data_IF_478551360560
#
_entry.id   IF_478551360560
#
_cell.length_a   1.000
_cell.length_b   1.000
_cell.length_c   1.000
_cell.angle_alpha   90.00
_cell.angle_beta   90.00
_cell.angle_gamma   90.00
#
_symmetry.space_group_name_H-M   'P 1'
#
loop_
_entity.id
_entity.type
_entity.pdbx_description
1 polymer ?
#
# COMPACT_ATOMS: atom_id res chain seq x y z
N UNK A 1 6.85 1.26 1.53
CA UNK A 1 4.98 1.07 1.44
C UNK A 1 4.60 0.04 0.72
N UNK A 2 5.75 -1.00 0.34
CA UNK A 2 5.31 -1.84 -0.65
C UNK A 2 4.39 -3.39 -0.09
N UNK A 3 4.31 -3.60 1.14
CA UNK A 3 2.83 -4.29 2.10
C UNK A 3 1.78 -3.45 2.02
N UNK A 4 1.59 -2.13 1.60
CA UNK A 4 0.25 -2.07 1.52
C UNK A 4 0.46 -2.14 -0.45
N UNK A 5 0.91 -2.14 -1.49
CA UNK A 5 0.90 -2.62 -2.73
C UNK A 5 0.18 -4.31 -2.40
N UNK A 6 1.16 -4.88 -1.88
CA UNK A 6 0.36 -6.38 -1.95
C UNK A 6 -0.73 -6.82 -0.82
N UNK A 7 -1.10 -5.83 -0.17
CA UNK A 7 -2.47 -5.97 0.36
C UNK A 7 -3.37 -5.80 -0.67
N UNK A 8 -3.17 -4.75 -1.75
CA UNK A 8 -4.29 -4.63 -2.73
C UNK A 8 -4.68 -5.22 -3.93
N UNK A 9 -2.89 -5.68 -4.59
CA UNK A 9 -2.89 -6.29 -5.97
C UNK A 9 -3.47 -7.77 -5.97
N UNK A 10 -2.61 -8.33 -4.64
CA UNK A 10 -2.71 -9.62 -4.57
C UNK A 10 -3.90 -10.39 -4.23
N UNK A 11 -4.45 -10.92 -4.96
CA UNK A 11 -6.71 -11.51 -4.86
C UNK A 11 -6.53 -12.33 -3.63
N UNK A 12 -5.26 -12.80 -3.03
CA UNK A 12 -5.63 -13.76 -1.92
C UNK A 12 -5.31 -12.66 -0.49
N UNK A 13 -4.56 -11.59 -0.49
CA UNK A 13 -5.04 -10.48 0.64
C UNK A 13 -5.70 -9.37 0.52
N UNK A 14 -5.77 -9.24 -0.40
CA UNK A 14 -7.68 -8.51 -0.85
C UNK A 14 -8.75 -8.89 -0.79
N UNK A 15 -8.87 -9.86 -0.58
CA UNK A 15 -9.66 -10.72 -0.57
C UNK A 15 -9.98 -10.69 1.25
N UNK A 16 -9.20 -10.86 1.82
CA UNK A 16 -9.32 -10.84 3.23
C UNK A 16 -9.10 -10.12 3.71
N UNK A 17 -9.19 -8.78 2.95
CA UNK A 17 -8.76 -7.59 4.13
C UNK A 17 -10.21 -6.83 3.41
N UNK A 18 -11.63 -6.87 2.67
CA UNK A 18 -11.93 -6.41 1.87
C UNK A 18 -13.47 -7.02 2.38
N UNK A 19 -13.56 -8.15 3.37
CA UNK A 19 -14.84 -8.65 4.07
C UNK A 19 -15.39 -7.28 4.58
N UNK A 20 -16.76 -7.59 4.84
CA UNK A 20 -17.28 -6.25 5.20
C UNK A 20 -17.57 -6.05 6.53
N UNK A 21 -17.14 -7.11 7.21
CA UNK A 21 -17.02 -7.33 8.83
C UNK A 21 -15.69 -6.42 9.17
N UNK A 22 -14.67 -6.80 8.31
CA UNK A 22 -13.05 -6.34 8.87
C UNK A 22 -13.52 -4.72 8.00
N UNK A 23 -14.30 -4.46 7.51
CA UNK A 23 -14.31 -3.08 6.62
C UNK A 23 -15.11 -2.29 7.56
N UNK A 24 -16.14 -2.67 8.61
CA UNK A 24 -16.61 -1.86 9.68
C UNK A 24 -15.57 -1.56 10.44
N UNK A 25 -14.81 -2.92 11.36
CA UNK A 25 -13.76 -2.35 12.22
C UNK A 25 -12.87 -1.60 11.81
N UNK A 26 -12.38 -1.35 10.65
CA UNK A 26 -11.39 -1.11 9.62
C UNK A 26 -11.65 0.79 10.14
N UNK A 27 -13.03 1.00 9.83
CA UNK A 27 -13.64 2.50 9.78
C UNK A 27 -13.19 2.85 11.40
N UNK A 28 -13.51 2.24 12.35
CA UNK A 28 -13.60 2.44 13.71
C UNK A 28 -11.72 2.73 14.14
N UNK A 29 -10.81 1.30 13.37
CA UNK A 29 -9.58 1.78 13.83
C UNK A 29 -8.83 2.86 13.06
N UNK A 30 -9.49 3.43 11.98
CA UNK A 30 -8.77 4.43 11.42
C UNK A 30 -9.37 5.68 12.20
N UNK A 31 -10.42 6.01 12.58
CA UNK A 31 -11.33 7.05 13.30
C UNK A 31 -10.36 7.43 15.02
N UNK A 32 -9.81 6.36 15.62
CA UNK A 32 -9.62 6.09 17.08
C UNK A 32 -8.30 6.84 16.55
N UNK A 33 -7.42 6.13 16.07
CA UNK A 33 -5.90 7.08 16.35
C UNK A 33 -5.71 8.11 15.80
N UNK A 34 -6.80 8.91 14.73
CA UNK A 34 -6.66 10.10 14.25
C UNK A 34 -7.20 10.99 15.41
N UNK A 35 -7.94 10.67 16.54
CA UNK A 35 -8.30 11.67 17.37
C UNK A 35 -7.30 11.67 18.25
N UNK A 36 -6.53 10.63 18.50
CA UNK A 36 -5.58 10.35 19.30
C UNK A 36 -4.71 11.30 18.84
N UNK A 37 -3.75 11.11 17.93
CA UNK A 37 -3.09 11.68 17.03
C UNK A 37 -3.16 13.81 17.02
N UNK A 38 -4.34 14.00 17.37
CA UNK A 38 -4.75 15.30 16.97
C UNK A 38 -4.53 15.76 18.77
N UNK A 39 -5.03 14.82 19.77
CA UNK A 39 -4.29 14.92 20.73
C UNK A 39 -2.80 14.90 21.09
N UNK A 40 -2.30 14.09 20.64
CA UNK A 40 -1.11 14.49 20.43
C UNK A 40 -0.45 15.72 20.30
N UNK A 41 -0.64 15.59 19.01
CA UNK A 41 -0.22 17.18 18.41
C UNK A 41 -0.59 18.48 19.44
N UNK A 42 -1.49 18.54 19.79
CA UNK A 42 -2.28 19.66 20.80
C UNK A 42 -1.34 20.03 22.18
N UNK A 43 -1.17 18.17 22.03
CA UNK A 43 0.10 18.81 23.41
C UNK A 43 1.76 18.92 23.08
N UNK A 44 1.77 18.13 22.09
CA UNK A 44 3.54 18.36 22.02
C UNK A 44 3.81 19.27 20.98
N UNK A 45 3.13 21.22 20.91
CA UNK A 45 2.93 21.58 20.22
C UNK A 45 3.62 22.34 21.20
N UNK A 46 3.29 22.20 22.59
CA UNK A 46 3.81 23.03 23.64
C UNK A 46 4.90 22.80 24.21
N UNK A 47 5.23 21.60 23.92
CA UNK A 47 6.41 20.91 24.83
C UNK A 47 7.53 20.43 23.71
N UNK A 48 7.47 20.69 22.37
CA UNK A 48 8.87 20.68 21.44
C UNK A 48 8.32 21.29 20.24
N UNK A 49 9.66 21.78 19.47
CA UNK A 49 9.46 22.58 18.86
C UNK A 49 8.96 22.15 17.31
N UNK A 50 7.71 21.73 17.16
CA UNK A 50 7.07 21.22 15.70
C UNK A 50 7.23 21.90 14.70
N UNK A 51 7.85 23.08 14.55
CA UNK A 51 8.22 24.16 13.64
C UNK A 51 9.42 23.65 12.82
N UNK A 52 10.38 22.59 13.71
CA UNK A 52 11.42 22.24 12.79
C UNK A 52 10.75 20.75 12.39
N UNK A 53 10.53 20.36 10.86
CA UNK A 53 10.56 19.14 10.36
C UNK A 53 10.89 17.75 10.71
N UNK A 54 12.65 17.98 11.33
CA UNK A 54 13.09 16.68 11.93
C UNK A 54 12.21 16.15 13.21
N UNK A 55 11.84 17.25 14.00
CA UNK A 55 11.09 17.12 15.31
C UNK A 55 10.31 16.89 14.78
N UNK A 56 9.30 17.46 13.82
CA UNK A 56 7.94 16.71 13.81
C UNK A 56 8.05 15.18 12.74
N UNK A 57 8.62 14.76 12.38
CA UNK A 57 9.08 13.53 11.69
C UNK A 57 9.03 12.80 13.03
N UNK A 58 9.90 13.18 14.15
CA UNK A 58 10.57 11.98 14.64
C UNK A 58 9.11 11.71 15.77
N UNK A 59 8.46 13.32 16.16
CA UNK A 59 7.08 12.86 17.21
C UNK A 59 6.08 11.82 15.57
N UNK A 60 5.95 12.46 15.12
CA UNK A 60 5.13 11.41 13.78
C UNK A 60 5.29 9.86 13.63
N UNK A 61 6.47 9.94 14.02
CA UNK A 61 7.40 8.65 14.02
C UNK A 61 6.72 7.78 15.14
N UNK A 62 7.16 8.42 16.32
CA UNK A 62 6.93 7.57 17.92
C UNK A 62 5.61 7.38 17.77
N UNK A 63 4.31 8.58 17.57
CA UNK A 63 3.00 8.15 17.48
C UNK A 63 2.40 7.11 16.67
N UNK A 64 3.43 6.66 14.83
CA UNK A 64 3.05 5.95 14.08
C UNK A 64 3.41 4.22 14.61
N UNK A 65 4.59 4.28 15.33
CA UNK A 65 5.06 3.14 16.34
C UNK A 65 4.66 2.65 17.05
N UNK A 66 3.91 3.05 17.99
CA UNK A 66 2.65 3.18 19.15
C UNK A 66 1.66 2.37 18.39
N UNK A 67 1.11 3.01 17.45
CA UNK A 67 -0.14 2.91 16.50
C UNK A 67 -0.13 1.85 16.09
N UNK A 68 1.09 1.22 15.27
CA UNK A 68 1.40 0.45 14.42
C UNK A 68 0.96 -1.09 15.67
N UNK A 69 1.68 -0.79 16.27
CA UNK A 69 1.51 -1.72 17.64
C UNK A 69 0.08 -2.15 18.19
N UNK A 70 -0.82 -1.44 18.59
CA UNK A 70 -1.90 -1.31 19.23
C UNK A 70 -3.12 -2.04 18.17
N UNK A 71 -2.82 -1.68 16.50
CA UNK A 71 -3.31 -1.29 15.60
C UNK A 71 -3.24 -2.96 15.16
N UNK A 72 -2.14 -3.82 14.75
CA UNK A 72 -2.25 -5.13 14.88
C UNK A 72 -2.27 -5.93 16.00
N UNK A 73 -2.34 -5.67 17.14
CA UNK A 73 -2.57 -6.82 18.26
C UNK A 73 -4.48 -6.27 18.32
N UNK A 74 -5.11 -5.39 17.98
CA UNK A 74 -6.36 -5.26 17.59
C UNK A 74 -6.76 -5.94 16.03
N UNK A 75 -6.16 -5.89 14.97
CA UNK A 75 -6.27 -6.92 13.87
C UNK A 75 -6.34 -8.58 14.01
N UNK A 76 -4.86 -8.35 15.38
CA UNK A 76 -4.85 -10.00 15.73
C UNK A 76 -5.48 -10.57 16.31
N UNK A 77 -6.28 -9.95 16.99
CA UNK A 77 -6.86 -9.84 17.90
C UNK A 77 -7.21 -11.22 19.01
N UNK A 78 -5.56 -11.19 19.72
CA UNK A 78 -5.01 -12.03 20.68
C UNK A 78 -4.46 -11.15 21.77
N UNK A 79 -3.91 -11.66 22.92
CA UNK A 79 -2.90 -10.99 23.97
C UNK A 79 -1.43 -11.04 23.64
N UNK A 80 -1.05 -9.46 24.13
CA UNK A 80 0.58 -9.66 23.59
C UNK A 80 1.21 -10.95 24.28
N UNK A 81 1.08 -12.11 25.15
CA UNK A 81 2.00 -13.14 25.33
C UNK A 81 1.63 -13.90 24.46
N UNK A 82 0.67 -14.00 24.06
CA UNK A 82 0.31 -15.17 22.60
C UNK A 82 1.01 -14.46 21.25
N UNK A 83 0.52 -13.06 20.85
CA UNK A 83 1.49 -12.49 19.81
C UNK A 83 2.88 -12.96 19.98
N UNK A 84 3.69 -12.28 21.20
CA UNK A 84 5.20 -12.49 21.29
C UNK A 84 5.52 -13.66 20.91
N UNK A 85 4.96 -14.90 21.23
CA UNK A 85 4.99 -16.07 20.81
C UNK A 85 5.03 -17.00 19.46
N UNK A 86 4.03 -16.10 19.30
CA UNK A 86 3.73 -17.01 17.82
C UNK A 86 4.18 -16.12 16.89
N UNK A 87 4.28 -14.93 17.09
CA UNK A 87 4.14 -14.57 15.98
C UNK A 87 6.10 -13.63 15.53
N UNK A 88 6.12 -13.73 17.17
CA UNK A 88 7.43 -13.64 16.93
C UNK A 88 8.55 -12.24 16.95
N UNK A 89 9.83 -11.87 17.79
CA UNK A 89 10.04 -10.19 17.71
C UNK A 89 10.43 -10.00 16.45
N UNK A 90 10.54 -10.76 15.18
CA UNK A 90 11.36 -9.89 14.22
C UNK A 90 10.27 -9.32 13.18
N UNK A 91 8.89 -10.18 13.36
CA UNK A 91 7.59 -9.72 12.90
C UNK A 91 7.13 -8.40 13.59
N UNK A 92 7.48 -8.20 14.79
CA UNK A 92 7.06 -7.08 15.67
C UNK A 92 7.76 -6.21 15.42
N UNK A 93 9.15 -6.26 15.28
CA UNK A 93 10.53 -5.03 15.23
C UNK A 93 9.64 -4.86 13.84
N UNK A 94 9.83 -5.58 12.76
CA UNK A 94 9.54 -5.31 11.21
C UNK A 94 8.31 -4.25 11.26
N UNK A 95 7.36 -4.74 12.08
CA UNK A 95 5.94 -3.74 11.49
C UNK A 95 6.23 -2.40 12.52
N UNK A 96 6.76 -2.43 13.78
CA UNK A 96 6.87 -1.38 14.46
C UNK A 96 8.00 -0.10 13.98
N UNK A 97 9.03 -1.26 13.58
CA UNK A 97 10.22 -0.20 12.58
C UNK A 97 9.63 0.30 11.25
N UNK A 98 9.36 -0.98 10.68
CA UNK A 98 9.08 -0.46 8.94
C UNK A 98 7.57 0.23 8.77
N UNK A 99 6.74 -0.47 8.90
CA UNK A 99 5.19 0.06 9.17
C UNK A 99 5.10 0.61 9.59
N UNK A 100 5.61 1.26 11.40
CA UNK A 100 5.23 2.21 12.44
C UNK A 100 5.97 3.14 11.44
N UNK A 101 7.20 3.48 12.19
CA UNK A 101 8.15 4.83 12.02
C UNK A 101 8.69 5.05 10.66
N UNK A 102 9.00 4.31 10.28
CA UNK A 102 9.67 4.77 8.35
C UNK A 102 8.39 5.02 7.76
N UNK A 103 7.65 4.29 7.69
CA UNK A 103 6.32 4.51 6.83
C UNK A 103 5.55 5.43 7.25
N UNK A 104 5.50 5.75 9.19
CA UNK A 104 4.87 7.15 9.15
C UNK A 104 5.96 8.28 8.62
N UNK A 105 7.03 8.46 8.42
CA UNK A 105 7.84 9.52 8.33
C UNK A 105 7.33 9.59 6.35
N UNK A 106 7.65 8.51 5.94
CA UNK A 106 7.03 8.82 4.48
C UNK A 106 5.64 9.11 4.38
N UNK A 107 5.01 9.01 5.03
CA UNK A 107 3.13 9.77 5.04
C UNK A 107 3.60 11.06 5.37
N UNK A 108 4.15 11.68 6.62
CA UNK A 108 4.39 12.86 7.11
C UNK A 108 4.93 14.02 5.81
N UNK A 109 6.18 13.08 5.23
CA UNK A 109 6.41 13.79 4.05
C UNK A 109 6.03 13.97 2.80
N UNK A 110 5.23 13.01 2.92
CA UNK A 110 3.91 13.12 1.45
C UNK A 110 2.75 14.32 2.13
N UNK A 111 2.52 14.33 3.01
CA UNK A 111 1.45 15.44 3.20
C UNK A 111 2.13 17.02 3.19
N UNK A 112 3.40 17.03 3.83
CA UNK A 112 4.12 17.75 4.10
C UNK A 112 4.59 18.79 2.20
N UNK A 113 5.03 17.86 1.49
CA UNK A 113 5.22 18.33 -0.09
C UNK A 113 3.86 18.52 -0.73
N UNK A 114 3.16 17.81 -0.44
CA UNK A 114 1.59 17.92 -0.86
C UNK A 114 1.32 19.34 -1.23
N UNK A 115 1.20 19.89 0.30
CA UNK A 115 0.95 21.56 0.72
C UNK A 115 1.76 22.05 0.05
N UNK A 116 2.81 21.81 0.15
CA UNK A 116 4.07 22.98 -0.40
C UNK A 116 3.24 22.91 -2.37
N UNK A 117 3.29 22.15 -2.62
CA UNK A 117 3.41 22.18 -4.41
C UNK A 117 1.81 23.16 -4.21
N UNK A 118 1.06 22.86 -3.16
CA UNK A 118 -0.36 23.62 -3.53
C UNK A 118 0.11 25.23 -2.70
N UNK A 119 1.16 25.60 -2.78
CA UNK A 119 1.29 26.72 -2.42
C UNK A 119 1.33 27.21 -0.62
N UNK A 120 0.93 25.86 0.23
CA UNK A 120 0.87 25.95 1.45
C UNK A 120 2.01 25.67 2.23
N UNK A 121 3.15 26.81 2.27
CA UNK A 121 4.24 26.19 3.00
C UNK A 121 3.91 25.85 5.08
N UNK A 122 4.78 24.81 5.00
CA UNK A 122 4.94 24.77 6.32
C UNK A 122 5.59 25.23 6.95
N UNK A 123 6.76 25.96 6.37
CA UNK A 123 7.76 26.73 7.26
C UNK A 123 7.20 28.70 7.51
N UNK A 124 6.32 28.85 6.92
CA UNK A 124 5.30 29.96 7.43
C UNK A 124 4.40 29.51 7.91
N UNK A 125 3.57 28.43 8.04
CA UNK A 125 2.24 28.19 8.79
C UNK A 125 2.75 26.73 9.14
N UNK A 126 3.01 26.62 10.38
CA UNK A 126 3.21 25.29 10.63
C UNK A 126 2.60 24.36 11.63
N UNK A 127 1.29 24.89 11.76
CA UNK A 127 0.49 24.16 12.66
C UNK A 127 -0.40 23.24 12.05
N UNK A 128 -0.98 23.90 10.65
CA UNK A 128 -2.05 22.97 10.10
C UNK A 128 -1.49 21.84 8.94
N UNK A 129 -0.41 21.88 8.58
CA UNK A 129 0.30 21.01 8.10
C UNK A 129 0.74 20.10 9.25
N UNK A 130 1.43 20.51 10.02
CA UNK A 130 2.19 19.50 11.11
C UNK A 130 0.87 18.13 11.57
N UNK A 131 -0.26 19.05 12.16
CA UNK A 131 -1.33 18.42 12.55
C UNK A 131 -2.07 17.36 11.45
N UNK A 132 -1.98 17.83 10.19
CA UNK A 132 -2.32 17.19 8.77
C UNK A 132 -1.58 16.03 8.64
N UNK A 133 -0.45 16.34 8.92
CA UNK A 133 1.18 15.28 8.57
C UNK A 133 0.88 13.76 9.91
N UNK A 134 0.75 14.60 11.17
CA UNK A 134 0.92 12.79 12.22
C UNK A 134 -0.53 12.33 12.23
N UNK A 135 -1.85 13.18 11.71
CA UNK A 135 -3.00 12.28 11.61
C UNK A 135 -2.91 11.44 10.44
N UNK A 136 -2.75 12.32 9.36
CA UNK A 136 -3.01 10.87 8.10
C UNK A 136 -1.78 10.01 7.98
N UNK A 137 -0.53 10.21 8.69
CA UNK A 137 0.12 8.96 8.86
C UNK A 137 -0.06 8.03 10.08
N UNK A 138 -0.67 8.68 10.95
CA UNK A 138 -1.44 7.55 12.13
C UNK A 138 -2.77 7.12 11.42
N UNK A 139 -3.19 7.47 11.09
CA UNK A 139 -4.46 6.64 10.60
C UNK A 139 -4.00 5.86 9.47
N UNK A 140 -3.36 6.14 8.34
CA UNK A 140 -2.34 4.94 7.57
C UNK A 140 -2.01 3.93 8.14
N UNK A 141 -1.63 4.54 8.75
CA UNK A 141 -0.29 3.26 9.69
C UNK A 141 -1.36 2.51 11.10
N UNK A 142 -2.25 2.83 11.06
CA UNK A 142 -3.12 1.94 11.93
C UNK A 142 -3.84 0.91 11.20
N UNK A 143 -4.23 1.90 10.01
CA UNK A 143 -4.99 0.75 8.67
C UNK A 143 -4.50 -0.43 8.26
N UNK A 144 -3.00 -0.25 7.94
CA UNK A 144 -2.02 -1.15 7.25
C UNK A 144 -1.80 -2.22 8.12
N UNK A 145 -1.08 -1.89 9.81
CA UNK A 145 -1.15 -2.65 10.27
C UNK A 145 -2.10 -3.52 11.32
N UNK A 146 -3.78 -3.10 11.26
CA UNK A 146 -4.42 -3.55 11.54
C UNK A 146 -4.84 -4.91 10.44
N UNK A 147 -4.76 -4.45 9.17
CA UNK A 147 -4.97 -5.37 8.01
C UNK A 147 -3.91 -6.24 8.13
N UNK A 148 -2.39 -6.29 8.32
CA UNK A 148 -1.34 -6.88 8.59
C UNK A 148 -1.49 -8.16 9.86
N UNK A 149 -2.36 -7.63 10.90
CA UNK A 149 -2.28 -8.35 11.86
C UNK A 149 -3.38 -9.41 11.58
N UNK A 150 -4.72 -8.92 10.64
CA UNK A 150 -6.03 -9.57 10.62
C UNK A 150 -4.94 -10.55 9.44
N UNK A 151 -4.44 -10.39 8.82
CA UNK A 151 -4.06 -11.71 7.78
C UNK A 151 -3.46 -12.65 8.63
N UNK A 152 -2.24 -12.10 9.22
CA UNK A 152 -1.62 -13.15 10.79
C UNK A 152 -2.80 -14.18 11.04
N UNK A 153 -3.55 -13.20 12.25
CA UNK A 153 -5.08 -13.78 12.85
C UNK A 153 -5.53 -15.38 11.30
N UNK A 154 -6.11 -14.82 10.36
CA UNK A 154 -6.10 -15.98 9.32
C UNK A 154 -5.21 -16.72 9.52
N UNK A 155 -4.03 -16.59 8.77
CA UNK A 155 -2.99 -17.73 8.94
C UNK A 155 -2.81 -18.84 9.76
N UNK A 156 -3.22 -18.25 11.13
CA UNK A 156 -3.48 -19.23 12.36
C UNK A 156 -4.24 -20.03 12.09
N UNK A 157 -5.30 -19.46 12.11
CA UNK A 157 -6.76 -20.14 12.16
C UNK A 157 -6.85 -20.91 11.19
N UNK A 158 -5.40 -21.99 10.28
CA UNK A 158 -5.36 -22.55 9.25
C UNK A 158 -5.62 -21.98 7.60
N UNK A 159 -6.07 -20.86 7.22
CA UNK A 159 -6.01 -19.88 5.76
C UNK A 159 -4.35 -20.02 5.32
N UNK A 160 -4.07 -20.44 4.72
CA UNK A 160 -2.59 -20.10 4.24
C UNK A 160 -2.75 -19.38 3.20
N UNK A 161 -1.46 -18.20 3.58
CA UNK A 161 -1.34 -17.05 2.20
C UNK A 161 -0.03 -17.30 1.47
N UNK A 162 0.11 -17.88 0.56
CA UNK A 162 1.46 -17.96 -0.07
C UNK A 162 2.12 -16.26 0.19
N UNK A 163 2.09 -15.41 -0.26
CA UNK A 163 2.92 -14.30 0.31
C UNK A 163 2.50 -13.35 1.68
N UNK A 164 3.14 -13.07 2.43
CA UNK A 164 3.26 -12.69 3.63
C UNK A 164 3.99 -10.94 3.24
N UNK A 165 3.18 -9.76 3.48
CA UNK A 165 3.66 -8.46 3.15
C UNK A 165 5.08 -7.85 3.84
N UNK A 166 6.04 -9.34 4.49
CA UNK A 166 7.02 -8.48 5.40
C UNK A 166 8.42 -8.56 4.37
N UNK A 167 8.34 -8.39 3.07
CA UNK A 167 9.47 -8.35 1.81
C UNK A 167 10.25 -9.08 2.03
N UNK A 168 10.32 -10.54 2.59
CA UNK A 168 11.20 -11.33 2.58
C UNK A 168 10.61 -12.07 1.29
N UNK A 169 9.89 -11.90 0.62
CA UNK A 169 9.74 -12.60 -0.82
C UNK A 169 10.14 -11.72 -2.11
N UNK A 170 10.19 -10.75 -1.51
CA UNK A 170 11.27 -9.81 -2.46
C UNK A 170 12.71 -9.41 -2.69
N UNK A 171 13.47 -10.59 -1.20
CA UNK A 171 14.88 -10.83 -1.27
C UNK A 171 14.81 -11.92 -1.72
N UNK A 172 14.03 -13.02 -2.00
CA UNK A 172 13.93 -13.91 -2.30
C UNK A 172 14.27 -13.95 -3.90
N UNK A 173 12.97 -13.20 -4.20
CA UNK A 173 12.84 -12.65 -5.59
C UNK A 173 14.65 -11.80 -6.61
N UNK A 174 14.91 -10.74 -5.60
CA UNK A 174 15.94 -10.27 -6.10
C UNK A 174 17.38 -11.03 -6.08
N UNK A 175 17.39 -12.00 -5.53
CA UNK A 175 18.76 -12.94 -5.49
C UNK A 175 18.75 -14.30 -6.66
N UNK A 176 17.18 -14.43 -6.96
CA UNK A 176 17.23 -15.55 -8.20
C UNK A 176 16.68 -14.93 -9.41
N UNK A 177 16.06 -14.12 -9.41
CA UNK A 177 15.41 -13.37 -10.58
C UNK A 177 15.99 -12.01 -10.91
N UNK A 178 17.66 -11.39 -10.59
CA UNK A 178 17.87 -10.04 -10.47
C UNK A 178 18.46 -10.10 -12.57
N UNK A 179 19.01 -11.13 -13.23
CA UNK A 179 18.92 -11.04 -14.57
C UNK A 179 17.76 -10.48 -15.25
N UNK A 180 16.66 -11.19 -14.97
CA UNK A 180 14.83 -10.85 -15.07
C UNK A 180 14.59 -9.25 -14.56
N UNK A 181 14.91 -8.62 -13.62
CA UNK A 181 14.60 -7.48 -12.93
C UNK A 181 15.32 -6.73 -13.81
N UNK A 182 16.47 -6.53 -13.86
CA UNK A 182 17.83 -5.63 -14.58
C UNK A 182 17.07 -5.03 -15.60
N UNK A 183 16.98 -5.02 -16.57
CA UNK A 183 16.15 -4.37 -17.54
C UNK A 183 14.53 -3.55 -17.26
N UNK A 184 14.26 -3.98 -16.40
CA UNK A 184 13.08 -3.19 -15.75
C UNK A 184 13.57 -2.21 -15.35
N UNK A 185 14.64 -2.35 -14.21
CA UNK A 185 14.87 -1.19 -13.32
C UNK A 185 15.35 -0.24 -14.18
N UNK A 186 16.65 -0.39 -14.93
CA UNK A 186 16.81 0.06 -16.09
C UNK A 186 15.96 1.22 -16.55
N UNK A 187 14.83 0.56 -17.65
CA UNK A 187 14.00 1.04 -18.21
C UNK A 187 13.25 2.05 -17.05
N UNK A 188 12.71 2.15 -16.20
CA UNK A 188 12.38 2.71 -14.65
C UNK A 188 13.37 3.87 -14.97
N UNK A 189 14.38 3.64 -14.68
CA UNK A 189 15.81 4.74 -14.29
C UNK A 189 15.48 5.78 -15.85
N UNK A 190 15.62 5.52 -16.89
CA UNK A 190 15.76 5.83 -17.80
C UNK A 190 14.51 7.06 -18.17
N UNK A 191 13.24 5.98 -18.07
CA UNK A 191 12.04 7.02 -18.55
C UNK A 191 11.85 8.50 -16.98
N UNK A 192 12.13 7.78 -16.04
CA UNK A 192 11.83 8.20 -14.62
C UNK A 192 12.70 9.88 -14.72
N UNK A 193 14.20 9.66 -15.53
CA UNK A 193 14.67 10.79 -15.45
C UNK A 193 14.26 11.62 -16.94
N UNK A 194 13.57 11.47 -17.89
CA UNK A 194 12.90 12.29 -18.62
C UNK A 194 11.37 12.86 -18.04
N UNK A 195 11.28 12.40 -16.69
CA UNK A 195 10.14 12.87 -16.12
C UNK A 195 10.38 14.31 -15.84
N UNK A 196 11.64 14.65 -15.43
CA UNK A 196 12.00 16.22 -15.42
C UNK A 196 12.00 16.97 -16.59
N UNK A 197 11.37 16.63 -17.61
CA UNK A 197 11.81 17.77 -18.63
C UNK A 197 10.08 18.47 -18.77
N UNK A 198 9.38 17.81 -18.30
CA UNK A 198 8.22 18.72 -18.43
C UNK A 198 8.18 20.49 -16.97
N UNK A 199 9.10 19.91 -16.19
CA UNK A 199 9.33 21.08 -14.98
C UNK A 199 10.40 22.28 -15.56
N UNK A 200 11.25 21.55 -16.81
CA UNK A 200 11.93 22.39 -17.50
C UNK A 200 10.98 23.85 -18.86
N UNK A 201 9.76 23.19 -18.59
CA UNK A 201 9.10 24.44 -19.60
C UNK A 201 7.69 25.35 -18.72
N UNK A 202 7.91 25.13 -17.24
CA UNK A 202 7.34 25.81 -16.21
C UNK A 202 8.16 27.01 -15.68
N UNK A 203 8.24 28.21 -15.89
CA UNK A 203 8.55 29.53 -15.26
C UNK A 203 8.67 29.18 -13.58
N UNK A 204 7.54 28.44 -13.68
CA UNK A 204 6.98 29.15 -11.70
C UNK A 204 7.01 27.47 -11.19
N UNK A 205 7.62 27.70 -9.59
CA UNK A 205 8.87 26.81 -9.18
C UNK A 205 7.67 25.90 -8.42
N UNK A 206 6.33 26.12 -8.03
CA UNK A 206 5.52 25.32 -7.92
C UNK A 206 4.92 24.50 -8.92
N UNK A 207 4.14 25.28 -10.49
CA UNK A 207 3.74 24.80 -11.25
C UNK A 207 4.93 23.77 -11.84
N UNK A 208 6.22 24.22 -11.83
CA UNK A 208 7.67 23.31 -12.30
C UNK A 208 7.44 21.67 -11.32
N UNK A 209 7.20 21.59 -10.12
CA UNK A 209 6.82 20.44 -9.72
C UNK A 209 5.79 19.61 -9.54
N UNK A 210 4.77 20.58 -10.12
CA UNK A 210 2.98 20.06 -10.35
C UNK A 210 3.25 18.76 -11.55
N UNK A 211 4.03 19.48 -12.72
CA UNK A 211 3.92 18.92 -13.82
C UNK A 211 5.26 17.69 -13.82
N UNK A 212 6.07 18.04 -12.80
CA UNK A 212 7.00 16.70 -12.63
C UNK A 212 6.46 15.73 -11.86
N UNK A 213 5.64 15.90 -11.20
CA UNK A 213 4.79 14.93 -10.20
C UNK A 213 3.72 14.86 -11.06
N UNK A 214 3.19 14.99 -11.96
CA UNK A 214 2.05 14.17 -13.16
C UNK A 214 3.24 13.17 -14.06
N UNK A 215 4.11 13.86 -14.36
CA UNK A 215 4.97 13.40 -15.37
C UNK A 215 5.35 11.88 -14.45
N UNK A 216 5.67 11.70 -13.31
CA UNK A 216 6.55 10.78 -12.80
C UNK A 216 5.20 10.02 -12.20
N UNK A 217 4.43 10.63 -11.80
CA UNK A 217 2.68 9.72 -11.90
C UNK A 217 2.64 8.75 -13.43
N UNK A 218 2.10 9.02 -13.95
CA UNK A 218 1.76 8.41 -15.38
C UNK A 218 3.06 7.86 -15.77
N UNK A 219 3.99 8.23 -16.04
CA UNK A 219 5.27 7.22 -16.40
C UNK A 219 5.76 6.53 -15.62
N UNK A 220 5.81 6.66 -14.35
CA UNK A 220 6.07 5.61 -13.06
C UNK A 220 4.92 4.77 -13.04
N UNK A 221 3.43 5.05 -13.12
CA UNK A 221 2.60 4.24 -13.66
C UNK A 221 2.30 3.37 -14.46
N UNK A 222 2.53 4.05 -15.55
CA UNK A 222 2.74 2.81 -16.89
C UNK A 222 4.22 2.29 -16.55
N UNK A 223 5.48 2.38 -16.64
CA UNK A 223 6.32 1.35 -16.46
C UNK A 223 5.81 0.30 -15.24
N UNK A 224 5.37 0.87 -14.20
CA UNK A 224 5.03 -0.11 -13.12
C UNK A 224 3.72 -1.27 -13.79
N UNK A 225 2.94 -1.06 -14.48
CA UNK A 225 2.13 -1.57 -15.54
C UNK A 225 2.77 -2.65 -16.16
N UNK A 226 3.78 -1.70 -16.78
CA UNK A 226 4.70 -3.15 -18.02
C UNK A 226 5.39 -4.06 -17.39
N UNK A 227 6.19 -3.94 -16.27
CA UNK A 227 6.86 -4.22 -15.19
C UNK A 227 6.49 -5.76 -14.32
N UNK A 228 4.75 -5.56 -14.29
CA UNK A 228 3.71 -6.30 -13.84
C UNK A 228 3.12 -7.23 -14.50
N UNK A 229 3.07 -7.01 -15.70
CA UNK A 229 3.17 -8.02 -16.83
C UNK A 229 3.87 -9.02 -17.36
N UNK A 230 5.04 -7.83 -17.62
CA UNK A 230 6.27 -8.93 -17.67
C UNK A 230 6.73 -10.11 -16.18
N UNK A 231 6.22 -9.70 -15.20
CA UNK A 231 6.37 -10.64 -14.28
C UNK A 231 5.45 -11.82 -13.68
N UNK A 232 4.26 -11.35 -14.57
CA UNK A 232 2.86 -12.44 -14.56
C UNK A 232 2.95 -13.63 -15.14
N UNK A 233 3.52 -13.51 -16.64
CA UNK A 233 3.79 -14.44 -17.39
C UNK A 233 4.90 -14.74 -18.00
N UNK A 234 6.48 -15.27 -17.47
CA UNK A 234 8.04 -14.78 -18.03
C UNK A 234 7.85 -15.48 -19.43
N UNK A 235 7.66 -16.23 -19.59
CA UNK A 235 7.46 -16.97 -21.12
C UNK A 235 6.78 -16.72 -21.93
N UNK A 236 5.84 -15.56 -21.82
CA UNK A 236 5.51 -14.63 -23.09
C UNK A 236 5.69 -12.99 -23.40
N UNK A 237 5.47 -12.32 -24.37
CA UNK A 237 5.95 -10.86 -24.26
C UNK A 237 4.74 -10.32 -23.63
N UNK A 238 5.13 -9.15 -22.81
CA UNK A 238 4.30 -8.67 -21.48
C UNK A 238 3.36 -7.96 -22.48
N UNK A 239 3.15 -7.52 -24.37
CA UNK A 239 2.62 -7.08 -25.17
C UNK A 239 1.28 -7.67 -25.03
N UNK A 240 2.08 -9.11 -25.54
CA UNK A 240 0.62 -9.69 -25.59
C UNK A 240 -0.27 -9.91 -24.34
N UNK A 241 0.33 -10.34 -23.20
CA UNK A 241 -0.44 -10.24 -22.10
C UNK A 241 -1.46 -8.70 -21.72
N UNK A 242 -0.74 -7.61 -21.76
CA UNK A 242 -1.32 -6.66 -21.84
C UNK A 242 -3.00 -6.70 -22.60
N UNK A 243 -2.45 -6.54 -24.34
CA UNK A 243 -3.61 -7.21 -25.34
C UNK A 243 -5.12 -7.74 -25.02
N UNK A 244 -4.15 -8.72 -24.50
CA UNK A 244 -5.40 -9.85 -23.70
C UNK A 244 -6.15 -9.84 -22.37
N UNK A 245 -6.06 -8.53 -21.94
CA UNK A 245 -6.29 -7.96 -20.38
C UNK A 245 -8.04 -7.06 -20.99
N UNK A 246 -8.59 -7.18 -20.06
CA UNK A 246 -10.10 -6.36 -20.78
C UNK A 246 -9.46 -5.18 -19.78
N UNK A 247 -10.06 -3.61 -20.71
CA UNK A 247 -9.40 -2.61 -20.50
C UNK A 247 -10.20 -2.14 -19.16
N UNK A 248 -11.47 -2.51 -18.58
CA UNK A 248 -12.07 -2.55 -17.25
C UNK A 248 -10.69 -2.79 -15.82
N UNK A 249 -10.13 -3.94 -16.10
CA UNK A 249 -9.24 -5.04 -15.33
C UNK A 249 -8.31 -3.37 -15.04
N UNK A 250 -7.30 -3.22 -16.56
CA UNK A 250 -6.53 -2.84 -16.78
C UNK A 250 -6.52 -1.54 -15.96
N UNK A 251 -7.49 -0.98 -16.40
CA UNK A 251 -7.91 1.04 -15.29
C UNK A 251 -7.90 0.31 -14.11
N UNK A 252 -8.51 -0.81 -13.51
CA UNK A 252 -8.45 -0.65 -12.11
C UNK A 252 -6.95 -1.12 -11.53
N UNK A 253 -6.31 -1.64 -11.88
CA UNK A 253 -4.88 -2.23 -11.62
C UNK A 253 -3.64 -1.20 -11.93
N UNK A 254 -3.86 -0.32 -12.85
CA UNK A 254 -3.09 0.87 -13.62
C UNK A 254 -3.16 2.08 -13.15
N UNK A 255 -4.63 2.60 -12.83
CA UNK A 255 -4.92 3.82 -11.85
C UNK A 255 -4.56 3.83 -10.24
N UNK A 256 -5.15 2.86 -10.09
CA UNK A 256 -4.85 2.44 -8.48
C UNK A 256 -3.91 2.07 -8.40
N UNK A 257 -3.40 1.19 -7.92
CA UNK A 257 -1.75 0.90 -7.64
C UNK A 257 -0.82 1.77 -8.22
N UNK A 258 -0.54 1.74 -9.61
CA UNK A 258 0.53 2.01 -10.18
C UNK A 258 0.80 3.63 -10.26
N UNK A 259 -0.43 4.39 -10.41
CA UNK A 259 -0.07 5.78 -10.48
C UNK A 259 -0.35 6.28 -9.13
N UNK A 260 -0.75 5.71 -8.65
CA UNK A 260 -1.10 6.65 -6.73
C UNK A 260 0.06 6.29 -6.28
N UNK A 261 0.92 5.23 -6.39
CA UNK A 261 2.16 5.18 -5.58
C UNK A 261 3.07 5.58 -6.39
N UNK A 262 3.55 5.69 -6.96
CA UNK A 262 4.51 6.60 -8.36
C UNK A 262 4.28 8.11 -7.96
N UNK A 263 3.04 8.47 -7.81
CA UNK A 263 2.50 10.06 -6.96
C UNK A 263 3.31 9.99 -5.44
N UNK A 264 2.51 9.05 -5.21
CA UNK A 264 3.22 9.05 -3.56
C UNK A 264 4.55 9.10 -2.78
N UNK A 265 5.58 8.31 -3.68
CA UNK A 265 6.48 7.58 -3.61
C UNK A 265 7.82 8.76 -4.41
N UNK A 266 7.19 9.42 -5.30
CA UNK A 266 7.79 10.94 -5.61
C UNK A 266 7.21 12.16 -4.48
N UNK A 267 6.34 12.75 -4.13
CA UNK A 267 5.68 13.43 -2.87
C UNK A 267 7.14 13.13 -1.75
N UNK A 268 7.26 11.57 -1.51
CA UNK A 268 8.03 11.43 -0.18
C UNK A 268 9.47 11.96 -0.87
N UNK A 269 10.05 11.34 -2.08
CA UNK A 269 11.01 11.97 -2.22
C UNK A 269 11.50 13.27 -2.14
N UNK A 270 10.79 14.05 -2.97
CA UNK A 270 10.75 15.70 -2.94
C UNK A 270 10.80 16.16 -1.65
N UNK A 271 9.83 15.34 -0.36
CA UNK A 271 9.94 15.95 0.87
C UNK A 271 11.25 15.70 1.80
N UNK A 272 11.83 14.63 1.27
CA UNK A 272 13.30 14.43 1.62
C UNK A 272 13.98 15.17 1.18
N UNK A 273 14.33 15.80 0.27
CA UNK A 273 14.90 16.71 -0.25
C UNK A 273 14.20 18.30 0.22
N UNK A 274 13.34 18.86 0.47
CA UNK A 274 12.93 20.06 1.05
C UNK A 274 13.12 20.21 2.41
N UNK A 275 12.77 19.36 2.91
CA UNK A 275 12.44 18.96 4.68
C UNK A 275 13.80 18.73 5.48
N UNK A 276 14.20 17.27 4.80
CA UNK A 276 15.24 16.53 5.40
C UNK A 276 16.33 17.51 4.92
N UNK A 277 17.10 16.88 3.57
CA UNK A 277 18.31 17.91 3.16
C UNK A 277 17.99 19.14 3.07
N UNK A 278 17.09 20.20 3.47
CA UNK A 278 16.63 21.87 3.36
C UNK A 278 17.10 22.28 1.78
N UNK A 279 17.17 21.49 1.01
CA UNK A 279 16.98 22.40 -0.57
C UNK A 279 16.11 23.01 -0.50
N UNK A 280 16.04 24.32 -0.71
CA UNK A 280 15.40 25.45 -0.96
C UNK A 280 14.56 25.45 -2.29
N UNK A 281 14.95 25.28 -3.13
CA UNK A 281 14.17 24.76 -4.71
C UNK A 281 15.01 23.50 -5.58
N UNK A 282 13.98 23.07 -6.19
CA UNK A 282 13.96 21.90 -7.09
C UNK A 282 14.96 21.88 -8.44
N UNK A 283 16.04 21.82 -8.38
CA UNK A 283 16.71 21.54 -9.74
C UNK A 283 16.35 20.69 -10.57
N UNK A 284 16.35 20.73 -11.50
CA UNK A 284 16.04 20.06 -12.73
C UNK A 284 16.72 18.52 -12.32
N UNK A 285 18.03 18.72 -11.87
CA UNK A 285 18.75 17.37 -11.90
C UNK A 285 18.35 16.69 -10.98
N UNK A 286 17.77 17.45 -9.71
CA UNK A 286 17.48 16.75 -8.64
C UNK A 286 16.18 15.95 -8.50
N UNK A 287 15.16 16.63 -9.58
CA UNK A 287 13.77 16.07 -10.30
C UNK A 287 13.98 14.60 -10.48
N UNK A 288 15.27 15.20 -11.69
CA UNK A 288 15.53 13.64 -12.79
C UNK A 288 15.97 12.51 -12.28
N UNK A 289 16.66 12.76 -10.62
CA UNK A 289 16.93 11.90 -10.00
C UNK A 289 16.35 11.03 -9.29
N UNK A 290 15.23 11.73 -8.80
CA UNK A 290 14.39 11.46 -7.68
C UNK A 290 12.96 10.66 -8.60
N UNK A 291 12.66 11.35 -9.75
CA UNK A 291 12.00 10.83 -11.10
C UNK A 291 12.75 9.61 -11.30
N UNK A 292 14.10 8.81 -11.43
CA UNK A 292 14.41 7.64 -11.76
C UNK A 292 14.47 7.10 -10.82
N UNK A 293 14.89 7.19 -9.61
CA UNK A 293 14.58 6.44 -8.45
C UNK A 293 13.62 5.65 -8.36
N UNK A 294 12.37 6.57 -8.46
CA UNK A 294 10.89 6.23 -8.16
C UNK A 294 10.57 5.23 -9.32
N UNK A 295 10.36 5.51 -10.25
CA UNK A 295 10.08 4.77 -11.36
C UNK A 295 11.04 3.29 -11.51
N UNK A 296 12.29 3.39 -10.96
CA UNK A 296 12.89 2.29 -11.02
C UNK A 296 12.53 1.18 -10.01
N UNK A 297 11.92 1.83 -8.79
CA UNK A 297 11.44 0.95 -7.31
C UNK A 297 10.03 0.73 -7.98
N UNK A 298 9.07 1.48 -8.58
CA UNK A 298 8.00 1.27 -9.15
C UNK A 298 7.75 -0.08 -10.10
N UNK A 299 9.26 0.16 -11.32
CA UNK A 299 8.87 -1.20 -12.09
C UNK A 299 9.54 -2.45 -11.08
N UNK A 300 10.18 -2.21 -10.07
CA UNK A 300 10.92 -3.34 -9.44
C UNK A 300 9.49 -3.93 -8.76
N UNK A 301 8.86 -2.94 -7.71
CA UNK A 301 7.47 -3.32 -7.47
C UNK A 301 6.60 -3.85 -8.59
N UNK A 302 6.20 -3.71 -9.65
CA UNK A 302 5.20 -3.96 -10.45
C UNK A 302 5.97 -5.15 -10.81
N UNK A 303 7.13 -5.54 -11.10
CA UNK A 303 7.28 -7.33 -11.62
C UNK A 303 7.52 -8.00 -10.64
N UNK A 304 7.70 -7.78 -9.32
CA UNK A 304 7.59 -8.49 -8.00
C UNK A 304 6.04 -9.15 -7.53
N UNK A 305 5.06 -7.84 -7.95
CA UNK A 305 3.73 -8.00 -7.73
C UNK A 305 3.27 -9.83 -8.90
N UNK A 306 3.88 -8.74 -10.07
CA UNK A 306 3.16 -9.60 -11.20
C UNK A 306 3.75 -11.59 -10.77
N UNK A 307 4.89 -11.32 -10.36
CA UNK A 307 5.71 -13.05 -10.17
C UNK A 307 5.02 -13.24 -9.02
N UNK A 308 4.51 -12.58 -8.11
CA UNK A 308 3.44 -13.45 -6.51
C UNK A 308 2.13 -13.43 -7.40
N UNK A 309 1.39 -13.19 -8.40
CA UNK A 309 0.03 -13.00 -8.80
C UNK A 309 0.65 -14.84 -9.41
N UNK A 310 1.70 -14.61 -10.37
CA UNK A 310 1.96 -15.64 -11.25
C UNK A 310 2.25 -17.22 -10.48
N UNK A 311 2.65 -17.16 -9.20
CA UNK A 311 3.07 -18.47 -7.75
C UNK A 311 1.56 -18.22 -7.25
N UNK A 312 0.60 -17.67 -6.80
CA UNK A 312 -0.45 -17.50 -6.63
C UNK A 312 -1.59 -18.47 -7.78
N UNK A 313 -1.57 -18.05 -9.20
CA UNK A 313 -2.27 -18.35 -9.92
C UNK A 313 -1.88 -19.91 -10.36
N UNK A 314 -0.54 -20.67 -9.95
CA UNK A 314 -0.03 -21.99 -10.27
C UNK A 314 -0.12 -22.75 -9.11
N UNK A 315 -0.07 -22.04 -7.68
CA UNK A 315 -0.18 -22.76 -6.81
C UNK A 315 -1.62 -22.51 -6.01
N UNK A 316 -2.48 -21.94 -6.56
CA UNK A 316 -3.91 -22.31 -5.84
C UNK A 316 -4.75 -22.31 -7.40
N UNK A 317 -5.27 -23.31 -7.72
CA UNK A 317 -5.82 -23.76 -8.96
C UNK A 317 -7.59 -24.12 -8.12
N UNK A 318 -7.80 -23.86 -7.29
CA UNK A 318 -8.73 -24.21 -6.29
C UNK A 318 -9.77 -22.48 -6.20
N UNK A 319 -9.23 -21.72 -6.73
CA UNK A 319 -9.87 -20.76 -7.12
C UNK A 319 -9.89 -20.41 -8.89
N UNK A 320 -10.74 -21.18 -9.11
CA UNK A 320 -11.10 -21.44 -10.61
C UNK A 320 -11.41 -19.93 -11.46
N UNK A 321 -11.03 -19.79 -12.62
CA UNK A 321 -10.97 -18.66 -13.32
C UNK A 321 -12.14 -17.97 -13.43
N UNK A 322 -13.46 -18.89 -13.46
CA UNK A 322 -14.42 -19.03 -13.68
C UNK A 322 -15.21 -17.94 -12.41
N UNK A 323 -15.12 -18.39 -10.76
CA UNK A 323 -15.63 -18.13 -9.97
C UNK A 323 -15.29 -16.37 -9.35
N UNK A 324 -14.08 -15.58 -10.00
CA UNK A 324 -13.47 -14.70 -9.73
C UNK A 324 -14.21 -13.81 -10.97
N UNK A 325 -14.97 -13.87 -11.76
CA UNK A 325 -15.54 -13.07 -13.44
C UNK A 325 -16.76 -12.77 -12.93
N UNK A 326 -17.74 -13.61 -11.98
CA UNK A 326 -18.94 -12.72 -12.19
C UNK A 326 -19.18 -12.07 -11.12
N UNK A 327 -19.71 -10.69 -10.46
CA UNK A 327 -20.11 -10.25 -9.74
C UNK A 327 -21.58 -10.40 -9.11
N UNK A 328 -22.36 -11.22 -9.85
CA UNK A 328 -23.66 -11.75 -9.69
C UNK A 328 -23.61 -12.68 -8.77
N UNK A 329 -22.53 -13.82 -8.98
CA UNK A 329 -22.77 -15.10 -8.33
C UNK A 329 -21.65 -14.66 -6.90
N UNK A 330 -21.41 -13.89 -6.55
CA UNK A 330 -20.68 -13.21 -4.81
C UNK A 330 -21.69 -13.29 -4.14
N UNK A 331 -23.02 -12.93 -4.38
CA UNK A 331 -24.42 -12.36 -3.90
C UNK A 331 -25.17 -13.76 -3.44
N UNK A 332 -24.80 -14.74 -4.04
CA UNK A 332 -25.80 -16.05 -4.38
C UNK A 332 -24.67 -17.17 -3.09
N UNK A 333 -23.54 -17.11 -3.32
CA UNK A 333 -22.62 -17.88 -2.67
C UNK A 333 -22.52 -17.43 -0.86
N UNK A 334 -22.57 -15.51 -0.84
CA UNK A 334 -22.78 -15.30 0.10
C UNK A 334 -24.33 -15.78 1.00
N UNK A 335 -25.39 -15.89 0.46
CA UNK A 335 -26.74 -16.13 0.85
C UNK A 335 -26.47 -17.89 1.41
N UNK A 336 -25.59 -18.35 0.49
CA UNK A 336 -25.99 -20.09 1.24
C UNK A 336 -25.15 -20.53 2.28
N UNK A 337 -23.48 -19.39 2.60
CA UNK A 337 -23.04 -19.80 4.56
C UNK A 337 -23.85 -19.38 5.46
N UNK A 338 -24.83 -18.52 4.84
CA UNK A 338 -25.56 -17.74 5.79
C UNK A 338 -26.73 -18.27 6.28
N UNK A 339 -27.74 -19.77 5.77
CA UNK A 339 -28.36 -20.42 6.20
C UNK A 339 -28.31 -21.62 6.45
N UNK A 340 -27.57 -22.29 7.09
CA UNK A 340 -27.39 -23.82 7.46
C UNK A 340 -27.53 -23.78 9.25
N UNK A 341 -28.15 -23.02 9.59
CA UNK A 341 -28.31 -23.60 11.06
C UNK A 341 -29.55 -22.16 11.33
N UNK A 342 -30.51 -23.49 11.13
CA UNK A 342 -32.30 -23.35 11.97
C UNK A 342 -32.66 -24.66 12.08
N UNK A 343 -32.93 -25.31 12.67
CA UNK A 343 -33.94 -26.19 13.37
C UNK A 343 -34.00 -27.24 12.07
N UNK A 344 -33.43 -28.47 12.14
CA UNK A 344 -34.03 -29.80 12.13
C UNK A 344 -34.99 -30.31 12.63
N UNK A 345 -35.99 -30.77 11.83
CA UNK A 345 -37.22 -31.95 12.52
C UNK A 345 -37.77 -32.91 11.48
N UNK A 346 -37.23 -34.65 12.00
CA UNK A 346 -37.50 -35.49 10.88
C UNK A 346 -38.74 -35.63 11.12
N UNK A 347 -39.28 -35.74 10.27
CA UNK A 347 -40.58 -37.38 10.01
C UNK A 347 -40.76 -37.83 8.50
N UNK A 348 -40.06 -38.92 8.56
CA UNK A 348 -40.92 -39.77 7.45
C UNK A 348 -41.79 -40.51 7.50
N UNK A 349 -42.47 -40.26 5.67
CA UNK A 349 -43.42 -41.57 5.52
C UNK A 349 -45.09 -40.94 5.76
N UNK A 350 -45.47 -41.06 4.30
CA UNK A 350 -46.81 -42.12 3.75
C UNK A 350 -46.92 -41.76 2.64
N UNK A 351 -46.78 -42.68 1.64
CA UNK A 351 -47.59 -43.19 0.20
C UNK A 351 -48.73 -42.31 0.17
N UNK A 352 -48.91 -42.22 -1.45
CA UNK A 352 -49.94 -42.40 -1.82
C UNK A 352 -50.88 -41.44 -3.24
N UNK A 353 -50.10 -41.58 -4.41
CA UNK A 353 -51.25 -42.23 -5.15
C UNK A 353 -52.31 -41.33 -5.49
N UNK A 354 -52.14 -40.43 -6.79
CA UNK A 354 -53.44 -39.99 -8.07
C UNK A 354 -54.65 -38.56 -7.22
N UNK A 355 -54.48 -37.74 -8.51
CA UNK A 355 -55.68 -36.91 -8.69
C UNK A 355 -55.26 -35.99 -9.59
#
# INVERSE_FOLDING_TARGET
MLHRMALRVLPSLSLAVTEEAVRKKKRIVMFVPGLIAFGVYRLAKHLVPIAEPLVLLAVSALVAMVTAALAYRVGRAAPWAEIMRHDGVRLLSWLVGWTGAVYGIQLSLLVLTLLWIMSYSYLQHPDGPAMMAIIISCTSVARDAFEIGHVRRLTQMGRPFLTFPDGAPLRVLLQHKAGQLGPWVLAGLAVGALASIPGLLVADVQGAALAQLFAVTVLGGGVTLCAYFGGLYPSTPWVQTLRRTAPGELMKYWWWPGMAFASTYYLVAMGLLLFVMRQPTMTPGSAAVMGAIVTAIMALYGYYLGDRRHIEDEQAPQLSSGMLRCPFVMGILGKTIGSTDATGELALGKTGIKG
#
